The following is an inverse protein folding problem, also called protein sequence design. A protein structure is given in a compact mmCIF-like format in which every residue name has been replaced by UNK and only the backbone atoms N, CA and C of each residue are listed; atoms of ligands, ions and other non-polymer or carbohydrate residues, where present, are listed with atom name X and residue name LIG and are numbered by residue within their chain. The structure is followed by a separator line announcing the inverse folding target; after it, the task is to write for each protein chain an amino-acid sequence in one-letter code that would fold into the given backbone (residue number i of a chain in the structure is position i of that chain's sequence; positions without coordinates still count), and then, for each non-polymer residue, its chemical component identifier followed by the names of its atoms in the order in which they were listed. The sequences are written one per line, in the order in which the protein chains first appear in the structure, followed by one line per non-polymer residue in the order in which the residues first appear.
data_IF_416997810369
#
_entry.id   IF_416997810369
#
_cell.length_a   1.000
_cell.length_b   1.000
_cell.length_c   1.000
_cell.angle_alpha   90.00
_cell.angle_beta   90.00
_cell.angle_gamma   90.00
#
_symmetry.space_group_name_H-M   'P 1'
#
loop_
_entity.id
_entity.type
_entity.pdbx_description
1 polymer ?
#
# COMPACT_ATOMS: atom_id res chain seq x y z
N UNK A 1 -11.07 9.68 -21.27
CA UNK A 1 -9.45 10.06 -20.42
C UNK A 1 -9.96 11.36 -19.21
N UNK A 2 -9.18 10.48 -18.07
CA UNK A 2 -9.47 11.23 -16.72
C UNK A 2 -8.80 12.35 -16.99
N UNK A 3 -9.44 13.15 -16.54
CA UNK A 3 -8.71 14.99 -16.77
C UNK A 3 -7.79 15.17 -15.52
N UNK A 4 -8.23 13.70 -14.68
CA UNK A 4 -6.90 14.14 -13.37
C UNK A 4 -5.74 13.18 -13.62
N UNK A 5 -5.65 12.76 -14.42
CA UNK A 5 -4.39 11.72 -14.48
C UNK A 5 -3.50 12.51 -15.14
N UNK A 6 -2.65 13.06 -14.41
CA UNK A 6 -1.19 14.14 -14.44
C UNK A 6 -0.24 12.86 -13.92
N UNK A 7 -0.15 11.33 -14.57
CA UNK A 7 1.11 10.88 -14.68
C UNK A 7 1.85 11.25 -16.26
N UNK A 8 2.62 12.01 -16.29
CA UNK A 8 3.19 12.33 -17.73
C UNK A 8 4.18 11.42 -17.57
N UNK A 9 4.51 10.59 -18.13
CA UNK A 9 5.57 9.51 -18.33
C UNK A 9 6.58 10.50 -18.71
N UNK A 10 7.73 10.30 -17.69
CA UNK A 10 8.66 11.41 -17.78
C UNK A 10 9.72 10.16 -18.80
N UNK A 11 9.88 10.39 -20.08
CA UNK A 11 11.05 10.11 -20.72
C UNK A 11 12.57 10.25 -20.20
N UNK A 12 13.09 9.52 -19.57
CA UNK A 12 13.99 9.82 -19.43
C UNK A 12 15.69 8.74 -20.29
N UNK A 13 15.72 9.06 -20.76
CA UNK A 13 17.00 8.18 -21.73
C UNK A 13 16.20 6.89 -22.28
N UNK A 14 15.46 6.80 -23.43
CA UNK A 14 14.91 5.58 -23.59
C UNK A 14 14.11 4.66 -22.68
N UNK A 15 14.53 4.64 -21.39
CA UNK A 15 13.65 3.60 -20.43
C UNK A 15 12.21 4.57 -20.26
N UNK A 16 11.37 3.89 -20.21
CA UNK A 16 9.66 4.48 -19.55
C UNK A 16 9.78 4.69 -18.16
N UNK A 17 9.82 5.60 -17.72
CA UNK A 17 9.59 5.75 -16.02
C UNK A 17 8.38 5.42 -15.56
N UNK A 18 8.27 4.93 -14.46
CA UNK A 18 6.99 4.23 -13.60
C UNK A 18 7.18 5.41 -12.92
N UNK A 19 6.00 6.35 -12.45
CA UNK A 19 5.82 7.29 -11.26
C UNK A 19 5.92 6.34 -9.69
N UNK A 20 6.72 6.19 -8.87
CA UNK A 20 6.44 5.47 -7.98
C UNK A 20 5.76 5.99 -6.84
N UNK A 21 4.78 5.60 -6.05
CA UNK A 21 3.73 6.49 -5.16
C UNK A 21 4.69 6.48 -3.27
N UNK A 22 6.21 6.08 -3.52
CA UNK A 22 7.01 6.57 -2.11
C UNK A 22 8.02 7.81 -3.29
N UNK A 23 8.13 8.62 -1.62
CA UNK A 23 8.24 10.09 -1.96
C UNK A 23 9.59 10.33 -0.63
N UNK A 24 10.20 10.96 -0.99
CA UNK A 24 11.39 11.42 -0.25
C UNK A 24 11.84 11.41 0.83
N UNK A 25 10.43 11.21 1.72
CA UNK A 25 10.73 11.19 3.13
C UNK A 25 9.66 10.44 4.04
N UNK A 26 9.66 9.70 3.41
CA UNK A 26 9.03 8.31 3.33
C UNK A 26 9.71 7.13 4.15
N UNK A 27 9.08 7.05 5.45
CA UNK A 27 9.86 6.24 6.59
C UNK A 27 9.07 4.76 6.79
N UNK A 28 9.23 3.27 6.54
CA UNK A 28 8.38 2.56 7.08
C UNK A 28 7.39 2.87 8.20
N UNK A 29 6.27 2.53 8.34
CA UNK A 29 5.03 2.28 9.32
C UNK A 29 4.97 0.95 10.04
N UNK A 30 6.35 0.48 9.57
CA UNK A 30 6.15 -1.05 10.62
C UNK A 30 7.44 -1.37 10.99
N UNK A 31 8.07 -2.06 12.33
CA UNK A 31 9.26 -1.75 12.55
C UNK A 31 10.24 -2.85 12.02
N UNK A 32 11.39 -2.96 11.50
CA UNK A 32 12.68 -3.97 10.95
C UNK A 32 12.10 -5.17 11.00
N UNK A 33 11.61 -5.48 12.48
CA UNK A 33 11.70 -6.82 12.99
C UNK A 33 10.36 -7.44 12.28
N UNK A 34 9.40 -6.59 12.22
CA UNK A 34 7.82 -7.43 11.84
C UNK A 34 8.26 -7.39 10.41
N UNK A 35 8.77 -6.46 9.67
CA UNK A 35 9.32 -6.72 7.92
C UNK A 35 10.19 -7.23 7.68
N UNK A 36 11.24 -7.65 8.33
CA UNK A 36 11.84 -8.84 8.04
C UNK A 36 11.86 -10.38 7.15
N UNK A 37 12.17 -10.73 6.06
CA UNK A 37 11.22 -12.13 5.66
C UNK A 37 12.59 -13.14 6.66
N UNK A 38 11.78 -14.78 6.33
CA UNK A 38 12.32 -15.31 7.04
C UNK A 38 13.81 -15.85 7.00
N UNK A 39 14.60 -15.84 7.98
CA UNK A 39 16.14 -15.96 7.57
C UNK A 39 16.78 -14.85 7.28
N UNK A 40 16.08 -14.01 7.18
CA UNK A 40 16.81 -12.19 6.00
C UNK A 40 16.41 -11.41 6.93
N UNK A 41 17.15 -11.03 8.05
CA UNK A 41 17.00 -9.95 8.95
C UNK A 41 17.90 -8.57 7.78
N UNK A 42 17.34 -7.12 8.56
CA UNK A 42 17.61 -5.65 8.45
C UNK A 42 19.00 -5.84 8.63
N UNK A 43 20.45 -5.49 7.49
CA UNK A 43 21.52 -4.51 8.64
C UNK A 43 21.53 -4.18 9.69
N UNK A 44 22.01 -4.86 10.65
CA UNK A 44 22.24 -4.32 12.11
C UNK A 44 22.36 -2.65 12.48
N UNK A 45 22.55 -2.05 11.47
CA UNK A 45 22.42 -0.22 11.65
C UNK A 45 21.34 0.45 10.86
N UNK A 46 20.66 -0.62 10.59
CA UNK A 46 19.13 -0.15 10.04
C UNK A 46 18.03 0.37 11.16
N UNK A 47 17.51 1.72 11.32
CA UNK A 47 16.51 1.71 12.24
C UNK A 47 15.39 1.35 12.67
N UNK A 48 15.04 1.50 13.75
CA UNK A 48 13.77 0.73 14.36
C UNK A 48 12.70 0.96 13.05
N UNK A 49 12.57 2.26 12.70
CA UNK A 49 11.71 2.30 11.29
C UNK A 49 12.66 2.61 10.40
N UNK A 50 12.81 1.96 8.97
CA UNK A 50 13.52 1.86 8.05
C UNK A 50 13.05 2.91 7.04
N UNK A 51 14.38 3.88 6.47
CA UNK A 51 13.82 4.57 5.48
C UNK A 51 13.11 3.71 4.28
N UNK A 52 12.77 4.31 2.95
CA UNK A 52 11.90 4.22 1.95
C UNK A 52 13.57 3.48 1.16
N UNK A 53 14.53 4.20 0.93
CA UNK A 53 15.90 3.80 0.92
C UNK A 53 16.49 2.05 0.71
N UNK A 54 16.65 2.57 2.54
CA UNK A 54 16.48 1.39 3.33
C UNK A 54 16.06 0.24 2.84
N UNK A 55 14.58 0.19 2.62
CA UNK A 55 13.60 -0.97 1.98
C UNK A 55 13.77 -1.34 0.54
N UNK A 56 13.81 -0.51 0.14
CA UNK A 56 14.73 -0.65 -1.42
C UNK A 56 16.23 -2.05 -1.27
N UNK A 57 16.93 -1.10 -0.77
CA UNK A 57 17.74 -1.84 -1.01
C UNK A 57 18.42 -3.32 -0.44
N UNK A 58 17.08 -3.26 0.64
CA UNK A 58 17.02 -4.72 1.38
C UNK A 58 16.42 -5.83 0.27
N UNK A 59 15.40 -5.43 -0.43
CA UNK A 59 14.42 -5.82 -1.29
C UNK A 59 15.77 -6.14 -2.41
N UNK A 60 15.84 -5.30 -2.81
CA UNK A 60 16.94 -5.39 -4.09
C UNK A 60 17.99 -6.63 -3.74
N UNK A 61 18.88 -6.61 -2.80
CA UNK A 61 19.14 -7.31 -1.85
C UNK A 61 18.54 -8.87 -1.42
N UNK A 62 17.84 -9.64 -1.53
CA UNK A 62 16.55 -10.48 -1.07
C UNK A 62 16.18 -10.86 -2.60
N UNK A 63 16.16 -10.16 -3.86
CA UNK A 63 16.08 -11.00 -5.15
C UNK A 63 17.30 -11.09 -6.02
N UNK A 64 18.25 -11.05 -5.35
CA UNK A 64 19.69 -11.49 -5.95
C UNK A 64 20.26 -12.95 -6.47
N UNK A 65 19.15 -13.46 -5.58
CA UNK A 65 18.79 -15.10 -5.93
C UNK A 65 18.24 -15.78 -7.16
N UNK A 66 16.99 -14.81 -7.59
CA UNK A 66 16.27 -14.93 -8.71
C UNK A 66 16.27 -14.22 -10.02
N UNK A 67 17.43 -12.85 -10.09
CA UNK A 67 17.49 -11.96 -10.96
C UNK A 67 17.57 -12.52 -12.49
N UNK A 68 17.85 -14.26 -12.86
CA UNK A 68 18.37 -15.07 -13.86
C UNK A 68 17.19 -15.32 -14.36
N UNK A 69 15.47 -15.19 -13.24
CA UNK A 69 14.10 -15.44 -13.95
C UNK A 69 13.78 -14.24 -14.28
N UNK A 70 14.34 -13.28 -14.19
CA UNK A 70 13.58 -11.32 -14.15
C UNK A 70 13.52 -11.00 -15.74
N UNK A 71 12.58 -11.00 -16.47
CA UNK A 71 12.85 -10.19 -17.85
C UNK A 71 12.87 -8.95 -17.37
N UNK A 72 13.77 -7.70 -16.74
CA UNK A 72 13.64 -6.54 -17.23
C UNK A 72 13.37 -6.12 -18.06
N UNK A 73 12.72 -4.45 -18.30
CA UNK A 73 12.16 -3.86 -19.60
C UNK A 73 11.26 -4.64 -19.91
N UNK A 74 10.26 -5.15 -19.60
CA UNK A 74 9.38 -5.67 -19.96
C UNK A 74 7.95 -5.63 -19.46
N UNK A 75 6.87 -5.46 -20.59
CA UNK A 75 5.41 -5.05 -19.87
C UNK A 75 4.71 -6.31 -20.46
N UNK A 76 4.06 -6.67 -19.47
CA UNK A 76 2.60 -7.74 -19.72
C UNK A 76 1.41 -6.93 -20.05
N UNK A 77 1.51 -7.30 -21.42
CA UNK A 77 0.46 -6.39 -22.13
C UNK A 77 -0.96 -7.11 -22.16
N UNK A 78 -0.97 -8.47 -22.19
CA UNK A 78 -2.36 -9.34 -22.25
C UNK A 78 -2.36 -11.05 -21.78
N UNK A 79 -3.56 -11.40 -20.85
CA UNK A 79 -3.37 -12.59 -20.56
C UNK A 79 -4.36 -13.00 -20.40
N UNK A 80 -4.98 -14.09 -21.64
CA UNK A 80 -5.58 -14.98 -21.94
C UNK A 80 -5.54 -16.26 -21.12
N UNK A 81 -7.10 -16.93 -21.49
CA UNK A 81 -6.75 -18.58 -21.00
C UNK A 81 -7.23 -18.99 -22.57
N UNK A 82 -6.02 -19.88 -22.91
CA UNK A 82 -5.98 -21.08 -23.92
C UNK A 82 -6.24 -22.27 -23.67
N UNK A 83 -7.43 -23.28 -23.84
CA UNK A 83 -7.78 -24.35 -23.19
C UNK A 83 -7.51 -24.81 -21.71
N UNK A 84 -6.51 -25.19 -20.95
CA UNK A 84 -6.30 -25.48 -19.56
C UNK A 84 -5.15 -24.60 -19.25
N UNK A 85 -4.48 -23.69 -20.02
CA UNK A 85 -3.55 -22.78 -19.75
C UNK A 85 -3.86 -21.50 -20.10
N UNK A 86 -2.48 -20.78 -19.80
CA UNK A 86 -2.80 -18.82 -20.12
C UNK A 86 -1.54 -18.49 -21.21
N UNK A 87 -2.22 -18.06 -22.06
CA UNK A 87 -1.46 -16.95 -23.13
C UNK A 87 -1.28 -15.91 -22.48
N UNK A 88 0.22 -15.46 -22.10
CA UNK A 88 0.93 -14.36 -21.41
C UNK A 88 1.54 -13.72 -23.03
N UNK A 89 1.12 -12.48 -23.01
CA UNK A 89 1.90 -11.33 -24.24
C UNK A 89 2.30 -10.27 -23.53
N UNK A 90 3.69 -10.34 -23.85
CA UNK A 90 5.29 -9.17 -23.19
C UNK A 90 5.28 -8.45 -24.61
N UNK A 91 5.40 -7.32 -23.86
CA UNK A 91 6.44 -6.16 -24.97
C UNK A 91 7.98 -6.02 -24.49
N UNK A 92 9.26 -5.92 -24.96
CA UNK A 92 9.91 -5.81 -24.88
C UNK A 92 10.32 -4.14 -24.85
N UNK A 93 10.73 -3.63 -24.05
CA UNK A 93 10.86 -1.63 -24.21
C UNK A 93 11.47 -1.51 -24.76
N UNK A 94 12.76 -2.44 -24.93
CA UNK A 94 14.43 -2.00 -25.71
C UNK A 94 14.26 -2.74 -26.83
N UNK A 95 13.99 -4.15 -27.19
CA UNK A 95 13.40 -4.33 -28.42
C UNK A 95 12.34 -4.18 -29.08
N UNK A 96 11.34 -3.54 -28.58
CA UNK A 96 10.27 -3.41 -29.17
C UNK A 96 9.73 -4.48 -29.63
N UNK A 97 9.56 -5.40 -29.11
CA UNK A 97 8.91 -7.23 -29.73
C UNK A 97 8.18 -6.86 -28.70
N UNK A 98 7.49 -7.90 -29.50
CA UNK A 98 6.17 -8.84 -28.74
C UNK A 98 6.73 -10.11 -28.55
N UNK A 99 6.58 -10.58 -27.30
CA UNK A 99 6.52 -11.90 -27.65
C UNK A 99 4.98 -12.73 -26.79
N UNK A 100 4.55 -13.87 -27.13
CA UNK A 100 3.47 -14.56 -26.69
C UNK A 100 3.89 -16.21 -26.21
N UNK A 101 4.23 -16.24 -24.83
CA UNK A 101 4.20 -17.39 -24.19
C UNK A 101 3.59 -18.49 -23.59
N UNK A 102 2.70 -19.29 -23.25
CA UNK A 102 2.16 -20.20 -22.44
C UNK A 102 2.48 -21.05 -21.28
N UNK A 103 1.66 -20.43 -20.77
CA UNK A 103 1.88 -21.18 -18.95
C UNK A 103 1.36 -21.88 -18.23
N UNK A 104 1.01 -22.39 -17.79
CA UNK A 104 0.40 -23.57 -16.77
C UNK A 104 -0.61 -22.82 -15.69
N UNK A 105 -0.11 -21.68 -14.94
CA UNK A 105 -0.55 -20.79 -14.07
C UNK A 105 0.37 -19.08 -14.09
N UNK A 106 -0.50 -18.55 -13.51
CA UNK A 106 -0.47 -16.88 -13.59
C UNK A 106 -0.55 -16.49 -12.10
N UNK A 107 0.34 -16.15 -11.34
CA UNK A 107 0.45 -15.44 -10.65
C UNK A 107 0.85 -13.67 -11.04
N UNK A 108 -0.37 -13.09 -10.48
CA UNK A 108 -0.37 -11.30 -10.82
C UNK A 108 -0.02 -10.44 -9.31
N UNK A 109 1.40 -10.17 -9.27
CA UNK A 109 2.17 -9.59 -8.48
C UNK A 109 2.58 -8.52 -8.58
N UNK A 110 1.26 -7.18 -9.36
CA UNK A 110 1.56 -6.29 -9.82
C UNK A 110 1.55 -4.69 -8.99
N UNK A 111 1.14 -5.63 -7.29
CA UNK A 111 0.93 -4.18 -6.50
C UNK A 111 -0.80 -3.60 -7.04
N UNK A 112 -1.15 -3.05 -5.83
CA UNK A 112 -1.86 -1.98 -6.32
C UNK A 112 -2.16 -0.31 -5.85
N UNK A 113 -1.20 0.33 -6.17
CA UNK A 113 -1.11 1.76 -6.25
C UNK A 113 -0.46 2.26 -7.43
N UNK A 114 -1.19 1.88 -8.59
CA UNK A 114 -1.36 2.69 -9.85
C UNK A 114 -1.92 3.36 -10.27
N UNK A 115 -3.69 3.00 -10.06
CA UNK A 115 -4.00 3.89 -10.54
C UNK A 115 -5.02 5.02 -9.56
N UNK A 116 -4.68 6.25 -9.54
CA UNK A 116 -4.97 6.78 -8.29
C UNK A 116 -6.27 7.32 -8.40
N UNK A 117 -7.18 7.05 -6.71
CA UNK A 117 -8.45 7.61 -7.23
C UNK A 117 -8.57 9.24 -6.74
N UNK A 118 -9.15 10.16 -7.29
CA UNK A 118 -9.62 11.66 -6.70
C UNK A 118 -11.18 11.10 -6.92
N UNK A 119 -11.88 11.71 -5.54
CA UNK A 119 -13.48 12.03 -5.60
C UNK A 119 -14.17 12.40 -6.68
N UNK A 120 -15.51 12.20 -7.16
CA UNK A 120 -16.18 13.49 -7.65
C UNK A 120 -16.69 14.51 -6.63
N UNK A 121 -16.06 15.47 -6.69
CA UNK A 121 -16.62 16.97 -5.46
C UNK A 121 -17.46 17.66 -6.76
N UNK A 122 -18.04 18.42 -6.06
CA UNK A 122 -18.50 19.94 -6.68
C UNK A 122 -17.53 20.41 -7.47
N UNK A 123 -17.32 21.15 -8.66
CA UNK A 123 -16.58 22.58 -8.98
C UNK A 123 -15.15 21.90 -9.43
N UNK A 124 -15.25 20.90 -8.86
CA UNK A 124 -13.09 20.05 -9.19
C UNK A 124 -12.88 20.29 -10.96
N UNK A 125 -13.58 19.85 -11.22
CA UNK A 125 -13.02 19.86 -12.99
C UNK A 125 -12.82 21.32 -13.63
N UNK A 126 -14.14 22.42 -13.30
CA UNK A 126 -13.86 23.55 -13.61
C UNK A 126 -12.77 24.58 -12.35
N UNK A 127 -12.63 24.05 -11.33
CA UNK A 127 -11.08 23.82 -10.48
C UNK A 127 -10.15 23.45 -11.40
N UNK A 128 -9.64 22.69 -11.69
CA UNK A 128 -8.61 21.75 -12.70
C UNK A 128 -8.40 22.87 -13.91
N UNK A 129 -9.43 22.86 -14.50
CA UNK A 129 -9.22 23.68 -15.68
C UNK A 129 -8.68 25.06 -15.51
N UNK A 130 -9.29 25.75 -14.83
CA UNK A 130 -8.77 27.33 -14.17
C UNK A 130 -7.35 27.43 -13.58
N UNK A 131 -6.76 26.01 -12.76
CA UNK A 131 -5.93 26.10 -11.69
C UNK A 131 -5.23 24.64 -11.96
N UNK A 132 -4.72 24.64 -13.65
CA UNK A 132 -4.49 22.98 -13.52
C UNK A 132 -3.12 22.67 -12.88
N UNK A 133 -2.56 22.88 -12.31
CA UNK A 133 -1.29 22.81 -11.59
C UNK A 133 -1.10 23.38 -9.78
N UNK A 134 -2.34 23.65 -9.47
CA UNK A 134 -2.96 23.23 -7.86
C UNK A 134 -3.49 21.87 -7.37
N UNK A 135 -3.59 21.10 -8.08
CA UNK A 135 -4.35 19.70 -7.95
C UNK A 135 -3.23 18.71 -7.99
N UNK A 136 -3.05 18.18 -7.41
CA UNK A 136 -2.07 16.64 -7.16
C UNK A 136 -3.00 15.24 -6.44
N UNK A 137 -2.55 14.57 -6.87
CA UNK A 137 -2.83 13.11 -5.80
C UNK A 137 -1.20 12.61 -5.13
N UNK A 138 -1.22 11.68 -4.08
CA UNK A 138 0.11 11.86 -3.60
C UNK A 138 0.80 10.64 -4.25
N UNK A 139 0.09 10.25 -4.76
CA UNK A 139 1.14 9.65 -5.87
C UNK A 139 2.62 10.81 -7.02
N UNK A 140 2.07 11.25 -7.17
CA UNK A 140 3.00 13.17 -7.34
C UNK A 140 3.65 13.83 -6.67
N UNK A 141 3.55 13.52 -5.08
CA UNK A 141 4.26 13.79 -4.25
C UNK A 141 5.41 13.68 -4.12
N UNK A 142 6.37 14.52 -4.00
CA UNK A 142 8.13 14.11 -3.56
C UNK A 142 8.36 14.83 -2.30
N UNK A 143 8.07 15.68 -2.28
CA UNK A 143 8.76 16.61 -0.88
C UNK A 143 8.20 17.78 -1.06
N UNK A 144 8.16 18.36 0.65
CA UNK A 144 7.25 19.99 1.00
C UNK A 144 8.18 21.13 0.26
N UNK A 145 8.97 20.81 -0.51
CA UNK A 145 9.80 21.58 -0.92
C UNK A 145 8.99 22.34 -1.93
N UNK A 146 8.22 21.42 -2.74
CA UNK A 146 7.54 21.83 -4.14
C UNK A 146 6.29 22.55 -3.65
N UNK A 147 5.50 23.14 -2.99
CA UNK A 147 4.69 23.77 -2.07
C UNK A 147 5.30 24.71 -1.44
N UNK A 148 6.30 25.16 -1.37
CA UNK A 148 7.10 26.40 -0.76
C UNK A 148 6.59 27.64 -0.76
N UNK A 149 5.87 28.16 -1.96
CA UNK A 149 5.68 29.37 -2.55
C UNK A 149 3.73 29.31 -2.35
N UNK A 150 3.31 27.95 -1.99
CA UNK A 150 1.95 27.99 -2.05
C UNK A 150 1.09 28.38 -0.74
N UNK A 151 0.05 29.47 -0.33
CA UNK A 151 -0.18 30.39 0.71
C UNK A 151 -1.04 29.14 1.55
N UNK A 152 -2.08 28.90 0.92
CA UNK A 152 -3.01 27.41 1.35
C UNK A 152 -3.03 26.62 1.08
N UNK A 153 -2.26 25.64 2.12
CA UNK A 153 -2.61 23.82 1.36
C UNK A 153 -3.22 23.43 1.83
N UNK A 154 -4.33 22.52 0.73
CA UNK A 154 -5.46 20.96 1.84
C UNK A 154 -4.62 19.78 1.01
N UNK A 155 -4.38 18.87 2.38
CA UNK A 155 -3.99 17.64 1.87
C UNK A 155 -6.02 16.87 2.42
N UNK A 156 -6.49 16.67 1.49
CA UNK A 156 -7.53 15.52 1.31
C UNK A 156 -7.20 14.04 1.69
N UNK A 157 -7.95 13.61 2.95
CA UNK A 157 -7.50 12.02 3.38
C UNK A 157 -6.51 12.23 4.66
N UNK A 158 -7.45 11.36 5.42
CA UNK A 158 -6.63 11.18 6.96
C UNK A 158 -6.41 9.36 6.83
N UNK A 159 -5.66 9.00 5.99
CA UNK A 159 -4.70 7.30 6.12
C UNK A 159 -3.85 7.88 6.63
N UNK A 160 -3.13 6.71 5.82
CA UNK A 160 -1.31 7.28 6.26
C UNK A 160 -0.70 7.79 5.22
N UNK A 161 -0.44 8.51 4.02
CA UNK A 161 0.00 9.36 3.43
C UNK A 161 -0.73 10.28 3.42
N UNK A 162 -1.98 11.05 4.23
CA UNK A 162 -2.95 12.22 4.57
C UNK A 162 -2.30 12.49 5.48
N UNK A 163 -2.38 12.08 6.53
CA UNK A 163 -1.39 12.02 7.94
C UNK A 163 -0.44 12.66 7.86
N UNK A 164 0.86 12.02 7.06
CA UNK A 164 2.29 11.41 7.13
C UNK A 164 2.65 12.79 6.03
N UNK A 165 1.78 13.17 4.91
CA UNK A 165 2.36 14.51 4.13
C UNK A 165 2.29 15.52 4.47
N UNK A 166 0.79 15.53 5.62
CA UNK A 166 0.45 16.80 5.92
C UNK A 166 1.36 17.30 7.11
N UNK A 167 1.77 16.51 8.22
CA UNK A 167 3.29 16.33 9.10
C UNK A 167 3.97 16.84 8.35
N UNK A 168 4.64 16.73 7.40
CA UNK A 168 6.04 16.79 6.46
C UNK A 168 5.70 18.21 5.92
N UNK A 169 4.83 18.72 5.54
CA UNK A 169 4.77 20.17 5.00
C UNK A 169 4.66 20.94 6.31
N UNK A 170 3.88 20.42 7.28
CA UNK A 170 3.42 21.53 8.24
C UNK A 170 4.86 21.61 8.95
N UNK A 171 6.10 20.49 9.35
CA UNK A 171 6.92 20.97 10.12
C UNK A 171 8.08 20.97 9.13
N UNK A 172 8.54 21.23 7.91
CA UNK A 172 9.63 21.64 6.99
C UNK A 172 9.22 22.24 6.40
N UNK A 173 7.85 22.87 6.29
CA UNK A 173 7.83 24.58 5.83
C UNK A 173 7.52 25.59 6.75
N UNK A 174 7.21 25.10 7.84
CA UNK A 174 6.25 25.71 9.38
C UNK A 174 5.48 26.60 8.75
N UNK A 175 4.59 26.35 8.07
CA UNK A 175 3.38 26.70 7.26
C UNK A 175 1.89 25.73 8.10
N UNK A 176 0.85 26.31 8.53
CA UNK A 176 -0.38 26.06 8.73
C UNK A 176 -0.56 25.52 7.19
N UNK A 177 -1.29 23.92 7.81
CA UNK A 177 -1.55 22.61 6.57
C UNK A 177 -3.33 22.80 7.02
N UNK A 178 -3.95 22.74 6.73
CA UNK A 178 -5.36 22.67 6.59
C UNK A 178 -5.52 20.52 5.85
N UNK A 179 -5.92 20.02 6.63
CA UNK A 179 -6.08 18.63 6.54
C UNK A 179 -7.77 17.75 6.42
N UNK A 180 -8.56 17.84 4.68
CA UNK A 180 -9.37 17.34 5.07
C UNK A 180 -10.23 15.68 5.46
N UNK A 181 -10.51 15.78 6.63
CA UNK A 181 -11.12 14.51 7.26
C UNK A 181 -12.76 13.85 7.59
N UNK A 182 -12.70 12.66 6.73
CA UNK A 182 -13.96 11.92 7.19
C UNK A 182 -14.09 11.22 8.20
N UNK A 183 -12.87 10.77 8.64
CA UNK A 183 -13.04 9.67 9.79
C UNK A 183 -10.99 9.84 10.85
N UNK A 184 -11.67 9.63 11.92
CA UNK A 184 -10.48 9.28 12.69
C UNK A 184 -9.53 8.64 11.55
N UNK A 185 -7.88 8.87 11.93
CA UNK A 185 -6.93 7.88 11.64
C UNK A 185 -6.50 6.87 12.29
N UNK A 186 -6.48 5.94 12.36
CA UNK A 186 -5.81 4.28 12.53
C UNK A 186 -4.66 4.13 12.76
N UNK A 187 -4.00 5.09 11.89
CA UNK A 187 -2.79 4.72 11.39
C UNK A 187 -1.79 5.46 12.15
N UNK A 188 -0.46 5.24 12.07
CA UNK A 188 0.29 6.05 12.89
C UNK A 188 0.42 7.22 12.33
N UNK A 189 0.60 8.50 12.75
CA UNK A 189 1.59 9.94 12.08
C UNK A 189 2.25 10.58 13.45
N UNK A 190 2.55 11.64 12.47
CA UNK A 190 3.60 12.72 13.28
C UNK A 190 2.32 13.72 14.03
N UNK A 191 2.54 14.45 15.01
CA UNK A 191 1.79 15.61 15.27
C UNK A 191 2.37 16.80 15.14
N UNK A 192 1.96 17.85 14.63
CA UNK A 192 1.98 19.44 14.98
C UNK A 192 0.75 20.43 15.07
N UNK A 193 0.84 20.95 15.38
CA UNK A 193 -0.39 22.09 16.00
C UNK A 193 -0.48 23.28 14.42
N UNK A 194 0.38 22.78 13.78
CA UNK A 194 0.34 23.55 12.18
C UNK A 194 -0.68 23.08 11.64
N UNK A 195 -1.14 21.65 12.06
CA UNK A 195 -1.80 20.82 11.07
C UNK A 195 -3.39 20.69 11.45
N UNK A 196 -3.99 22.23 10.26
CA UNK A 196 -5.45 21.33 11.57
C UNK A 196 -6.62 21.07 10.32
N UNK A 197 -7.37 20.26 10.75
CA UNK A 197 -8.23 19.23 10.93
C UNK A 197 -9.33 20.18 10.15
N UNK A 198 -9.85 19.93 9.26
CA UNK A 198 -11.15 20.31 8.16
C UNK A 198 -12.34 19.57 7.77
N UNK A 199 -13.39 19.61 8.15
CA UNK A 199 -14.38 18.60 7.31
C UNK A 199 -14.48 18.08 5.95
N UNK A 200 -14.83 17.12 5.91
CA UNK A 200 -15.24 16.13 4.61
C UNK A 200 -15.42 17.58 3.48
N UNK A 201 -14.93 17.45 2.08
CA UNK A 201 -15.48 18.20 1.04
C UNK A 201 -16.53 18.67 0.68
N UNK A 202 -16.76 19.58 0.18
CA UNK A 202 -18.60 20.04 -0.16
C UNK A 202 -18.33 20.64 -1.73
N UNK A 203 -17.86 21.28 -2.60
CA UNK A 203 -17.49 22.10 -3.07
C UNK A 203 -16.35 22.60 -3.68
N UNK A 204 -15.64 23.00 -4.56
CA UNK A 204 -14.63 23.73 -5.39
C UNK A 204 -15.09 25.05 -5.69
N UNK A 205 -14.84 25.97 -5.56
CA UNK A 205 -15.40 27.27 -6.37
C UNK A 205 -14.17 27.74 -7.10
N UNK A 206 -14.13 28.12 -8.56
CA UNK A 206 -12.79 28.26 -8.80
C UNK A 206 -13.04 30.19 -9.57
N UNK A 207 -14.41 30.81 -9.36
CA UNK A 207 -14.40 31.90 -9.19
C UNK A 207 -13.94 32.75 -8.28
N UNK A 208 -14.41 32.33 -7.05
CA UNK A 208 -13.38 33.16 -5.34
C UNK A 208 -12.07 32.31 -5.46
N UNK A 209 -11.79 30.98 -5.78
CA UNK A 209 -10.66 30.20 -5.04
C UNK A 209 -10.66 29.87 -4.06
N UNK A 210 -11.91 29.30 -3.96
CA UNK A 210 -12.25 28.91 -2.40
C UNK A 210 -12.79 27.41 -2.18
N UNK A 211 -12.52 26.75 -1.75
CA UNK A 211 -12.90 25.19 -0.84
C UNK A 211 -13.67 25.06 0.07
N UNK A 212 -14.88 24.61 0.24
CA UNK A 212 -16.35 24.81 0.78
C UNK A 212 -16.00 23.51 1.67
N UNK A 213 -16.39 23.12 3.19
CA UNK A 213 -16.94 21.94 3.24
C UNK A 213 -18.28 21.79 3.77
N UNK A 214 -18.17 20.47 4.02
CA UNK A 214 -19.59 20.15 4.49
C UNK A 214 -20.31 20.77 5.61
N UNK A 215 -19.62 21.22 6.75
CA UNK A 215 -19.73 22.01 7.58
C UNK A 215 -20.71 23.68 7.68
N UNK A 216 -20.28 23.94 6.26
CA UNK A 216 -20.77 25.35 5.99
C UNK A 216 -19.32 26.02 5.86
N UNK A 217 -17.89 25.47 6.66
CA UNK A 217 -16.92 26.24 6.68
C UNK A 217 -15.82 26.64 5.38
N UNK A 218 -15.67 27.31 5.53
CA UNK A 218 -14.61 27.77 3.54
C UNK A 218 -12.89 27.76 3.92
N UNK A 219 -11.88 27.41 3.18
CA UNK A 219 -10.78 28.52 2.73
C UNK A 219 -10.55 29.37 1.69
N UNK A 220 -9.92 30.38 1.22
CA UNK A 220 -9.90 31.09 0.85
C UNK A 220 -8.32 30.92 0.29
N UNK A 221 -8.45 31.84 -1.44
CA UNK A 221 -6.56 31.40 -1.45
C UNK A 221 -5.87 30.30 -1.53
N UNK A 222 -6.85 28.98 -1.75
CA UNK A 222 -6.42 27.67 -1.97
C UNK A 222 -5.54 27.77 -3.36
N UNK A 223 -4.11 27.62 -3.07
CA UNK A 223 -3.10 27.10 -3.87
C UNK A 223 -2.59 25.94 -4.55
N UNK A 224 -3.10 24.71 -3.22
CA UNK A 224 -2.18 23.38 -3.68
C UNK A 224 -3.33 22.52 -2.84
N UNK A 225 -4.11 21.80 -3.48
CA UNK A 225 -4.81 20.31 -3.03
C UNK A 225 -3.87 19.11 -3.17
N UNK A 226 -3.87 18.08 -2.02
CA UNK A 226 -3.09 17.25 -2.42
C UNK A 226 -4.26 15.89 -2.12
N UNK A 227 -4.70 15.49 -2.89
CA UNK A 227 -5.38 14.32 -2.99
C UNK A 227 -4.93 12.91 -2.01
N UNK A 228 -4.87 12.75 -0.89
CA UNK A 228 -4.58 11.57 -0.53
C UNK A 228 -5.75 10.14 -0.14
N UNK A 229 -6.36 10.16 -1.13
CA UNK A 229 -7.59 9.42 -0.96
C UNK A 229 -7.61 8.16 -1.61
N UNK A 230 -6.31 7.47 -1.89
CA UNK A 230 -5.80 6.10 -2.22
C UNK A 230 -5.78 6.36 -3.64
N UNK A 231 -5.95 4.48 -3.60
CA UNK A 231 -5.61 4.11 -5.53
C UNK A 231 -7.19 3.43 -5.49
N UNK A 232 -7.02 2.38 -6.61
CA UNK A 232 -8.02 1.69 -7.27
C UNK A 232 -7.56 0.39 -7.72
N UNK A 233 -7.96 -0.48 -7.93
CA UNK A 233 -7.13 -1.76 -8.43
C UNK A 233 -7.83 -1.65 -9.57
N UNK A 234 -6.30 -2.15 -10.19
CA UNK A 234 -6.28 -2.32 -11.93
C UNK A 234 -5.37 -3.34 -12.37
N UNK A 235 -6.24 -4.13 -13.15
CA UNK A 235 -5.03 -5.55 -13.92
C UNK A 235 -6.20 -5.49 -15.51
N UNK A 236 -4.96 -4.08 -16.45
CA UNK A 236 -5.69 -4.07 -17.59
C UNK A 236 -5.40 -4.63 -18.33
N UNK A 237 -4.24 -5.52 -18.48
CA UNK A 237 -3.95 -6.35 -19.59
C UNK A 237 -4.70 -8.14 -19.36
N UNK A 238 -5.34 -7.95 -18.16
CA UNK A 238 -6.25 -9.15 -18.04
C UNK A 238 -8.02 -8.77 -18.25
N UNK A 239 -8.28 -9.62 -19.79
CA UNK A 239 -9.51 -9.30 -19.55
C UNK A 239 -10.46 -10.02 -19.54
N UNK A 240 -10.10 -11.44 -19.58
CA UNK A 240 -10.91 -12.35 -19.43
C UNK A 240 -10.42 -13.25 -18.44
N UNK A 241 -10.56 -13.71 -17.28
CA UNK A 241 -11.84 -13.35 -16.84
C UNK A 241 -11.63 -11.72 -16.21
N UNK A 242 -12.56 -10.88 -16.10
CA UNK A 242 -12.72 -9.49 -15.78
C UNK A 242 -12.97 -9.50 -14.15
N UNK A 243 -11.76 -9.65 -13.33
CA UNK A 243 -11.79 -9.84 -11.99
C UNK A 243 -12.33 -8.37 -11.16
N UNK A 244 -11.86 -7.14 -12.03
CA UNK A 244 -11.86 -5.88 -11.05
C UNK A 244 -12.77 -4.90 -12.68
N UNK A 245 -14.56 -4.74 -12.00
CA UNK A 245 -15.27 -3.70 -12.53
C UNK A 245 -15.06 -2.59 -12.14
N UNK A 246 -15.31 -2.26 -10.73
CA UNK A 246 -15.37 -0.72 -10.48
C UNK A 246 -14.12 0.15 -9.69
N UNK A 247 -12.69 -1.04 -9.45
CA UNK A 247 -11.78 -0.76 -9.05
C UNK A 247 -11.51 -0.70 -7.41
N UNK A 248 -13.09 -0.96 -6.99
CA UNK A 248 -12.53 -1.01 -5.17
C UNK A 248 -11.98 -2.13 -4.84
N UNK A 249 -13.08 -3.37 -5.25
CA UNK A 249 -12.17 -4.48 -5.32
C UNK A 249 -11.55 -5.61 -6.18
N UNK A 250 -10.74 -7.13 -5.72
CA UNK A 250 -10.54 -8.07 -7.28
C UNK A 250 -11.71 -8.93 -6.44
N UNK A 251 -12.90 -9.28 -7.32
CA UNK A 251 -13.32 -10.09 -7.34
C UNK A 251 -13.30 -12.12 -7.24
N UNK A 252 -14.05 -12.70 -6.78
CA UNK A 252 -13.83 -14.32 -7.13
C UNK A 252 -12.37 -14.28 -6.43
N UNK A 253 -12.04 -14.16 -5.60
CA UNK A 253 -10.64 -14.62 -5.48
C UNK A 253 -11.12 -15.67 -3.74
N UNK A 254 -10.64 -16.60 -4.02
CA UNK A 254 -10.59 -17.66 -2.23
C UNK A 254 -9.66 -17.13 -1.72
N UNK A 255 -9.30 -17.17 -0.43
CA UNK A 255 -8.61 -16.33 0.30
C UNK A 255 -7.92 -15.34 -0.14
N UNK A 256 -8.29 -14.40 -0.72
CA UNK A 256 -8.05 -13.18 -1.13
C UNK A 256 -6.61 -13.64 -2.44
N UNK A 257 -6.93 -14.49 -3.16
CA UNK A 257 -5.81 -14.83 -3.60
C UNK A 257 -5.71 -16.01 -4.82
N UNK A 258 -7.06 -16.98 -5.02
CA UNK A 258 -7.17 -17.49 -6.05
C UNK A 258 -8.45 -17.53 -6.35
N UNK A 259 -8.05 -17.24 -7.74
CA UNK A 259 -9.60 -17.07 -8.74
C UNK A 259 -10.28 -18.87 -8.50
N UNK A 260 -11.21 -18.51 -8.14
CA UNK A 260 -12.24 -19.69 -7.49
C UNK A 260 -12.75 -20.55 -8.51
N UNK A 261 -12.87 -20.27 -9.97
CA UNK A 261 -13.28 -20.67 -11.35
C UNK A 261 -11.86 -21.65 -11.90
N UNK A 262 -10.99 -20.82 -11.55
CA UNK A 262 -9.85 -21.41 -12.28
C UNK A 262 -8.88 -21.41 -11.31
N UNK A 263 -8.01 -22.17 -10.26
CA UNK A 263 -7.13 -21.46 -9.26
C UNK A 263 -5.68 -21.91 -9.82
N UNK A 264 -5.31 -21.63 -11.30
CA UNK A 264 -4.45 -21.68 -12.05
C UNK A 264 -3.83 -19.77 -12.36
N UNK A 265 -5.07 -18.99 -11.96
CA UNK A 265 -4.97 -17.98 -11.66
C UNK A 265 -4.63 -17.25 -10.70
N UNK A 266 -3.51 -16.56 -9.83
CA UNK A 266 -3.48 -15.67 -8.85
C UNK A 266 -3.09 -14.60 -9.01
N UNK A 267 -4.05 -13.66 -7.74
CA UNK A 267 -3.73 -12.27 -7.66
C UNK A 267 -2.79 -12.04 -6.47
N UNK A 268 -1.95 -11.86 -6.08
CA UNK A 268 -1.06 -11.86 -4.55
C UNK A 268 -1.21 -10.48 -3.98
N UNK A 269 -1.09 -10.09 -2.84
CA UNK A 269 -0.44 -8.83 -1.64
C UNK A 269 -1.98 -8.18 -1.82
N UNK A 270 -2.74 -8.32 -2.16
CA UNK A 270 -4.19 -7.85 -2.24
C UNK A 270 -4.58 -7.63 -0.90
N UNK A 271 -4.63 -8.05 0.23
CA UNK A 271 -4.65 -7.65 1.20
C UNK A 271 -4.41 -5.95 1.82
N UNK A 272 -5.56 -4.99 2.99
CA UNK A 272 -4.70 -4.01 3.61
C UNK A 272 -4.86 -4.23 4.12
N UNK A 273 -4.14 -2.94 5.67
CA UNK A 273 -4.03 -3.02 6.95
C UNK A 273 -2.86 -4.19 7.65
N UNK A 274 -1.98 -4.72 6.62
CA UNK A 274 -1.51 -5.89 7.00
C UNK A 274 -0.29 -5.06 6.63
N UNK A 275 0.96 -6.37 7.04
CA UNK A 275 2.40 -6.17 6.89
C UNK A 275 2.65 -6.96 5.27
N UNK A 276 3.27 -6.10 4.45
CA UNK A 276 2.95 -6.59 3.10
C UNK A 276 4.70 -7.98 2.98
N UNK A 277 5.01 -7.39 3.58
CA UNK A 277 6.62 -8.73 3.25
C UNK A 277 5.84 -10.37 3.99
N UNK A 278 5.35 -10.25 5.26
CA UNK A 278 4.70 -11.22 6.09
C UNK A 278 3.52 -11.77 4.81
N UNK A 279 2.42 -11.39 4.47
CA UNK A 279 1.54 -11.19 3.83
C UNK A 279 2.06 -11.65 2.52
N UNK A 280 2.96 -11.38 1.98
CA UNK A 280 3.48 -12.23 0.52
C UNK A 280 4.22 -13.39 0.58
N UNK A 281 4.92 -13.39 1.70
CA UNK A 281 5.89 -14.45 2.51
C UNK A 281 4.87 -15.88 2.68
N UNK A 282 3.76 -15.68 3.15
CA UNK A 282 2.84 -16.61 3.56
C UNK A 282 1.97 -17.45 2.50
N UNK A 283 1.32 -16.37 1.60
CA UNK A 283 0.51 -16.26 0.21
C UNK A 283 1.64 -16.79 -0.55
N UNK A 284 2.89 -16.39 -0.61
CA UNK A 284 3.66 -17.50 -1.82
C UNK A 284 3.62 -19.06 -1.58
N UNK A 285 4.60 -18.90 -0.08
CA UNK A 285 4.79 -20.46 0.42
C UNK A 285 3.23 -21.11 -0.07
N UNK A 286 2.00 -20.83 0.30
CA UNK A 286 0.67 -21.07 0.41
C UNK A 286 0.33 -21.96 -0.78
N UNK A 287 0.54 -20.89 -2.19
CA UNK A 287 0.45 -20.82 -3.61
C UNK A 287 1.24 -21.80 -3.96
N UNK A 288 2.80 -22.07 -3.71
CA UNK A 288 3.48 -22.69 -4.59
C UNK A 288 3.26 -24.11 -4.22
N UNK A 289 2.68 -24.68 -2.83
CA UNK A 289 2.29 -26.19 -2.27
C UNK A 289 0.65 -26.38 -2.77
N UNK A 290 0.36 -25.11 -3.41
CA UNK A 290 -1.42 -25.63 -4.00
C UNK A 290 -0.72 -25.88 -5.53
N UNK A 291 -0.19 -25.38 -6.01
CA UNK A 291 0.23 -25.29 -7.17
C UNK A 291 1.24 -26.53 -7.86
N UNK A 292 2.00 -27.45 -6.79
CA UNK A 292 2.91 -28.20 -6.30
C UNK A 292 1.96 -29.55 -6.62
N UNK A 293 0.44 -29.08 -6.26
CA UNK A 293 -0.42 -30.28 -5.64
C UNK A 293 -0.32 -31.28 -4.27
N UNK A 294 0.29 -29.98 -3.90
CA UNK A 294 0.18 -30.33 -2.40
C UNK A 294 -0.57 -30.14 -1.28
N UNK A 295 -1.48 -29.32 -1.48
CA UNK A 295 -2.75 -28.30 -1.08
C UNK A 295 -3.94 -28.69 -1.53
N UNK A 296 -4.65 -29.80 -1.26
CA UNK A 296 -6.01 -30.09 -2.12
C UNK A 296 -6.71 -28.73 -1.65
N UNK A 297 -7.57 -28.32 -2.70
CA UNK A 297 -8.05 -27.16 -2.49
C UNK A 297 -10.08 -27.56 -2.34
N UNK A 298 -10.76 -26.99 -2.20
CA UNK A 298 -12.09 -27.18 -2.01
C UNK A 298 -13.20 -26.83 -3.28
N UNK A 299 -14.17 -27.62 -3.29
CA UNK A 299 -14.50 -27.38 -4.91
C UNK A 299 -14.69 -26.19 -5.25
N UNK A 300 -14.85 -25.55 -6.39
CA UNK A 300 -15.01 -24.20 -7.00
C UNK A 300 -16.53 -23.81 -6.61
N UNK A 301 -17.56 -24.40 -6.42
CA UNK A 301 -18.70 -24.15 -5.04
C UNK A 301 -18.33 -23.55 -3.72
N UNK A 302 -17.99 -24.35 -3.65
CA UNK A 302 -17.40 -24.24 -2.02
C UNK A 302 -16.30 -23.03 -1.86
N UNK A 303 -15.21 -22.61 -2.90
CA UNK A 303 -14.49 -21.58 -2.79
C UNK A 303 -15.32 -20.51 -2.95
N UNK A 304 -16.35 -20.18 -4.33
CA UNK A 304 -16.99 -19.42 -4.07
C UNK A 304 -17.90 -18.70 -3.00
N UNK A 305 -18.37 -19.65 -2.28
CA UNK A 305 -19.35 -19.70 -1.03
C UNK A 305 -18.78 -18.72 -0.17
N UNK A 306 -17.28 -19.38 0.07
CA UNK A 306 -16.10 -18.61 0.97
C UNK A 306 -16.15 -17.50 0.47
N UNK A 307 -15.90 -16.84 -0.70
CA UNK A 307 -15.62 -15.76 -0.98
C UNK A 307 -17.07 -14.52 -0.81
N UNK A 308 -17.96 -14.99 -1.18
CA UNK A 308 -19.66 -14.59 -1.11
C UNK A 308 -19.78 -13.95 0.36
N UNK A 309 -19.03 -15.02 1.32
CA UNK A 309 -19.45 -14.49 2.65
C UNK A 309 -18.65 -13.83 3.44
N UNK A 310 -17.59 -13.16 2.77
CA UNK A 310 -16.75 -12.41 3.27
C UNK A 310 -17.33 -10.98 3.58
N UNK A 311 -17.48 -10.87 4.95
CA UNK A 311 -17.98 -9.58 5.34
C UNK A 311 -17.03 -8.20 4.51
N UNK A 312 -18.04 -7.17 4.38
CA UNK A 312 -17.82 -5.79 4.29
C UNK A 312 -18.21 -5.51 2.57
N UNK A 313 -17.80 -3.92 2.95
CA UNK A 313 -18.73 -3.30 1.33
C UNK A 313 -16.94 -3.41 0.66
N UNK A 314 -17.25 -3.24 -0.46
CA UNK A 314 -16.31 -3.40 -1.65
C UNK A 314 -15.00 -2.45 -1.42
N UNK A 315 -15.25 -1.64 -0.80
CA UNK A 315 -13.67 -0.95 -0.70
C UNK A 315 -12.78 -1.21 0.65
N UNK A 316 -13.71 -1.90 1.27
CA UNK A 316 -13.02 -3.05 2.64
C UNK A 316 -12.94 -4.32 2.84
N UNK A 317 -13.51 -4.98 1.51
CA UNK A 317 -13.59 -6.62 1.12
C UNK A 317 -12.07 -7.14 1.29
N UNK A 318 -10.88 -6.11 1.30
CA UNK A 318 -9.35 -6.90 1.35
C UNK A 318 -9.01 -6.48 2.46
N UNK A 319 -9.65 -5.97 3.96
CA UNK A 319 -8.97 -5.31 4.88
C UNK A 319 -9.10 -6.20 5.92
N UNK A 320 -7.65 -6.56 6.60
CA UNK A 320 -7.33 -7.38 7.23
C UNK A 320 -6.39 -6.79 8.60
N UNK A 321 -7.47 -5.92 9.18
CA UNK A 321 -7.16 -4.98 10.50
C UNK A 321 -6.56 -6.28 11.14
N UNK A 322 -5.25 -6.00 11.99
CA UNK A 322 -4.64 -6.64 13.22
C UNK A 322 -6.27 -6.98 14.11
N UNK A 323 -6.75 -8.26 14.84
CA UNK A 323 -5.61 -9.57 14.87
C UNK A 323 -6.24 -10.37 13.29
N UNK A 324 -6.53 -9.73 12.34
CA UNK A 324 -6.96 -10.71 11.11
C UNK A 324 -5.91 -11.46 10.52
N UNK A 325 -5.13 -10.24 10.23
CA UNK A 325 -3.97 -9.91 9.22
C UNK A 325 -3.11 -11.75 9.73
N UNK A 326 -2.45 -11.72 11.38
CA UNK A 326 -1.56 -12.34 12.04
C UNK A 326 -2.90 -13.85 11.64
N UNK A 327 -3.94 -13.83 11.87
CA UNK A 327 -4.79 -15.09 11.88
C UNK A 327 -4.50 -15.41 10.60
N UNK A 328 -4.84 -14.64 9.59
CA UNK A 328 -4.61 -15.13 8.20
C UNK A 328 -3.65 -15.61 7.88
N UNK A 329 -2.36 -15.07 8.28
CA UNK A 329 -1.23 -15.83 7.74
C UNK A 329 -0.63 -16.55 8.52
N UNK A 330 -1.03 -17.20 9.47
CA UNK A 330 -1.01 -18.45 10.09
C UNK A 330 -1.75 -19.51 9.46
N UNK A 331 -3.23 -19.11 9.01
CA UNK A 331 -3.60 -20.34 8.64
C UNK A 331 -3.32 -20.43 7.26
N UNK A 332 -2.18 -19.82 6.31
CA UNK A 332 -1.96 -20.00 5.02
C UNK A 332 -0.70 -20.80 5.77
N UNK A 333 -0.11 -20.41 6.41
CA UNK A 333 1.62 -21.29 7.19
C UNK A 333 1.88 -22.42 7.57
N UNK A 334 0.24 -22.81 8.53
CA UNK A 334 -0.16 -24.07 8.83
C UNK A 334 -0.53 -25.06 8.03
N UNK A 335 -1.42 -24.75 6.79
CA UNK A 335 -1.77 -25.06 5.71
C UNK A 335 -0.58 -26.07 5.07
N UNK A 336 0.51 -24.77 5.02
CA UNK A 336 1.61 -25.09 4.35
C UNK A 336 2.48 -26.16 4.84
N UNK A 337 2.60 -25.94 6.12
CA UNK A 337 3.57 -26.78 6.80
C UNK A 337 2.48 -28.47 6.73
N UNK A 338 1.43 -28.42 7.67
CA UNK A 338 0.72 -29.55 7.30
C UNK A 338 1.08 -30.67 6.04
N UNK A 339 0.96 -29.83 5.03
CA UNK A 339 1.19 -30.57 3.64
C UNK A 339 2.90 -30.85 3.42
N UNK A 340 3.56 -30.71 3.78
CA UNK A 340 4.99 -30.71 3.27
C UNK A 340 5.92 -30.34 4.47
N UNK A 341 5.44 -30.72 6.10
CA UNK A 341 6.23 -30.48 7.09
C UNK A 341 7.60 -29.25 6.62
N UNK A 342 8.41 -29.55 7.77
CA UNK A 342 9.87 -28.64 6.78
C UNK A 342 10.68 -28.32 5.75
N UNK A 343 9.74 -29.13 4.69
CA UNK A 343 10.47 -29.32 3.39
C UNK A 343 10.32 -27.99 2.55
N UNK A 344 11.08 -27.24 2.13
CA UNK A 344 11.36 -26.00 1.36
C UNK A 344 10.85 -25.01 2.47
N UNK A 345 10.64 -23.39 1.43
CA UNK A 345 10.59 -22.01 2.13
C UNK A 345 9.50 -22.45 3.50
N UNK A 346 9.94 -21.77 4.44
CA UNK A 346 8.70 -21.52 5.00
C UNK A 346 8.53 -20.29 5.39
N UNK A 347 7.32 -19.46 5.56
CA UNK A 347 6.90 -18.11 6.24
C UNK A 347 6.93 -17.66 7.61
N UNK A 348 7.74 -16.92 8.09
CA UNK A 348 7.84 -16.50 9.22
C UNK A 348 6.58 -17.02 10.16
N UNK A 349 6.35 -17.63 11.13
CA UNK A 349 5.18 -17.47 12.11
C UNK A 349 5.23 -16.40 13.02
N UNK A 350 3.96 -15.90 13.30
CA UNK A 350 3.91 -14.83 14.70
C UNK A 350 3.64 -15.53 15.78
N UNK A 351 4.81 -14.99 16.59
CA UNK A 351 4.90 -15.04 18.49
C UNK A 351 4.32 -14.50 18.74
N UNK A 352 4.28 -14.74 20.24
CA UNK A 352 3.31 -13.27 20.82
C UNK A 352 4.18 -12.38 21.20
N UNK A 353 5.41 -12.42 21.13
CA UNK A 353 6.08 -10.70 20.97
C UNK A 353 6.09 -10.10 19.81
N UNK A 354 5.82 -10.64 18.94
CA UNK A 354 5.63 -10.37 17.44
C UNK A 354 4.00 -9.88 17.23
N UNK A 355 3.01 -10.54 17.98
CA UNK A 355 1.54 -10.04 17.75
C UNK A 355 1.89 -8.83 18.72
N UNK A 356 2.57 -9.08 19.93
CA UNK A 356 2.37 -7.76 21.20
C UNK A 356 3.25 -6.51 20.56
N UNK A 357 4.04 -6.38 19.60
CA UNK A 357 4.40 -5.03 18.84
C UNK A 357 3.62 -5.21 17.90
N UNK A 358 2.55 -6.03 16.72
CA UNK A 358 1.70 -5.72 16.11
C UNK A 358 0.81 -4.92 16.61
N UNK A 359 0.33 -5.22 17.31
CA UNK A 359 -0.77 -4.77 18.64
C UNK A 359 -0.83 -2.85 18.67
N UNK A 360 0.89 -2.92 19.31
CA UNK A 360 0.95 -1.91 19.70
C UNK A 360 1.69 -0.78 18.36
N UNK A 361 1.66 -0.92 16.80
CA UNK A 361 2.85 -0.35 15.95
C UNK A 361 2.59 0.90 16.07
N UNK A 362 1.23 1.49 16.15
CA UNK A 362 0.84 3.02 16.25
C UNK A 362 1.58 3.77 17.41
N UNK A 363 1.07 3.68 18.91
CA UNK A 363 1.92 3.86 19.64
C UNK A 363 3.44 4.15 19.77
N UNK A 364 3.99 2.68 18.93
CA UNK A 364 5.33 2.59 18.76
C UNK A 364 5.82 3.94 17.88
N UNK A 365 5.38 3.94 16.53
CA UNK A 365 5.69 4.70 15.61
C UNK A 365 5.35 5.97 15.96
N UNK A 366 4.53 6.53 16.86
CA UNK A 366 4.78 7.77 17.06
C UNK A 366 5.71 8.34 18.47
N UNK A 367 5.75 7.35 18.87
CA UNK A 367 6.58 7.42 19.77
C UNK A 367 8.62 7.51 19.21
N UNK A 368 8.31 6.75 18.13
CA UNK A 368 9.53 7.15 17.65
C UNK A 368 9.82 8.28 16.38
N UNK A 369 9.03 8.73 16.21
CA UNK A 369 8.50 10.28 15.29
C UNK A 369 9.19 11.41 16.16
N UNK A 370 8.24 11.62 17.48
CA UNK A 370 8.44 12.22 18.43
C UNK A 370 10.47 11.86 19.43
N UNK A 371 10.30 11.33 19.02
CA UNK A 371 11.95 11.28 19.74
C UNK A 371 12.79 11.39 18.51
N UNK A 372 13.01 11.32 17.06
CA UNK A 372 13.60 11.91 16.27
C UNK A 372 13.34 13.54 16.00
N UNK A 373 11.92 13.56 16.50
CA UNK A 373 11.86 14.71 16.16
C UNK A 373 12.46 15.94 17.47
N UNK A 374 12.50 15.53 18.42
CA UNK A 374 13.41 16.28 19.59
C UNK A 374 14.86 15.85 19.85
N UNK A 375 15.21 14.95 18.98
CA UNK A 375 16.98 14.67 19.49
C UNK A 375 17.84 14.74 18.38
N UNK A 376 17.11 14.68 16.91
CA UNK A 376 17.38 14.31 15.56
C UNK A 376 18.51 12.72 15.73
N UNK A 377 17.82 11.89 16.40
CA UNK A 377 18.58 10.38 16.03
C UNK A 377 17.33 9.83 15.97
N UNK A 378 17.50 8.71 15.25
CA UNK A 378 16.49 7.63 14.85
C UNK A 378 16.89 6.60 16.05
N UNK A 379 15.96 6.41 16.40
CA UNK A 379 16.35 4.71 17.11
C UNK A 379 16.58 3.65 16.82
N UNK A 380 17.17 2.62 17.05
CA UNK A 380 17.43 1.42 16.46
C UNK A 380 16.65 0.54 16.82
N UNK A 381 16.27 0.40 18.03
CA UNK A 381 15.41 -0.75 18.80
C UNK A 381 14.59 -0.36 19.46
N UNK A 382 13.70 -1.06 20.07
CA UNK A 382 12.28 -0.54 21.05
C UNK A 382 13.16 -0.31 22.41
N UNK A 383 14.03 -1.42 23.30
CA UNK A 383 14.57 -0.88 24.27
C UNK A 383 15.02 0.26 24.33
N UNK A 384 16.18 1.00 22.68
CA UNK A 384 16.06 2.22 23.07
C UNK A 384 15.35 3.41 23.31
N UNK A 385 13.99 2.87 22.55
CA UNK A 385 12.95 4.05 23.06
C UNK A 385 12.46 3.85 24.33
N UNK A 386 12.42 3.07 24.82
CA UNK A 386 11.94 2.64 26.50
C UNK A 386 12.94 3.30 27.43
N UNK A 387 14.32 2.75 27.39
CA UNK A 387 15.05 3.60 27.60
C UNK A 387 15.20 4.62 27.91
N UNK A 388 15.06 6.01 26.61
CA UNK A 388 14.90 6.93 26.54
C UNK A 388 13.51 7.48 27.26
N UNK A 389 13.03 7.09 27.24
CA UNK A 389 11.13 7.11 28.07
C UNK A 389 10.69 7.49 27.03
N UNK A 390 10.37 7.49 25.56
CA UNK A 390 9.58 7.89 24.39
C UNK A 390 8.25 6.72 24.51
N UNK A 391 8.84 5.17 24.99
CA UNK A 391 7.58 4.01 24.64
C UNK A 391 7.55 3.39 25.75
N UNK A 392 6.74 2.48 26.37
CA UNK A 392 6.45 1.55 27.39
C UNK A 392 5.15 0.51 26.80
N UNK A 393 5.45 -0.32 26.83
CA UNK A 393 4.09 -1.74 26.50
C UNK A 393 2.82 -1.37 27.53
N UNK A 394 2.13 -1.87 27.24
CA UNK A 394 1.04 -1.31 28.09
C UNK A 394 0.79 -2.86 28.98
N UNK A 395 0.46 -2.19 30.42
CA UNK A 395 0.26 -3.15 31.47
C UNK A 395 -0.42 -4.27 30.91
N UNK A 396 -0.32 -5.27 30.97
CA UNK A 396 -0.95 -6.57 30.75
C UNK A 396 -2.77 -6.60 31.67
N UNK A 397 -3.07 -5.52 32.03
CA UNK A 397 -4.82 -5.56 32.90
C UNK A 397 -5.20 -4.45 32.54
N UNK A 398 -4.89 -3.48 30.84
CA UNK A 398 -5.59 -2.64 30.09
C UNK A 398 -6.32 -3.30 28.82
N UNK A 399 -5.95 -4.57 28.45
CA UNK A 399 -6.20 -5.05 27.36
C UNK A 399 -7.60 -5.63 27.27
N UNK A 400 -8.63 -5.45 28.74
CA UNK A 400 -10.00 -5.61 28.46
C UNK A 400 -10.89 -4.56 28.59
N UNK A 401 -11.16 -4.05 27.41
CA UNK A 401 -12.61 -3.84 26.80
C UNK A 401 -12.86 -3.15 25.42
#
# INVERSE_FOLDING_TARGET
MDPYRVIEKRKVDTSEFYESPVYKFLDANVPKTLMAYNNYPFPKDTPLFPTHSQILDYIVDYSKGIEDRVKFNTSVTKVTPVDDKWAVTSHDSVSDQLETNIYDAVCIAVGHYEQPFIPDVEGLAQWHEKFPTSILHSKSYDEPLQFKNSRNILVVGNSASGADIAYQLATKLNKVIYKSIRSQNVLPAGQSDLVHDVPDLAKFDSETKTVHFKDGSFIEDVDSVIFCTGYLKSIPFLENPKLVTTGQKVNDLYNHLLYTKNPTLAVIGLPRFVLPTRLSESQGCWLARVWAGEIALPSAEEMQKACDSLEGHERTHHDLMYPKDVEYSNMLNAQAREATGDRGYQAVEWDDEQCKVRANIKPLKEAYIKHFAETGKRAQSIEELEKDGYFSFPKEQEVSA
#
